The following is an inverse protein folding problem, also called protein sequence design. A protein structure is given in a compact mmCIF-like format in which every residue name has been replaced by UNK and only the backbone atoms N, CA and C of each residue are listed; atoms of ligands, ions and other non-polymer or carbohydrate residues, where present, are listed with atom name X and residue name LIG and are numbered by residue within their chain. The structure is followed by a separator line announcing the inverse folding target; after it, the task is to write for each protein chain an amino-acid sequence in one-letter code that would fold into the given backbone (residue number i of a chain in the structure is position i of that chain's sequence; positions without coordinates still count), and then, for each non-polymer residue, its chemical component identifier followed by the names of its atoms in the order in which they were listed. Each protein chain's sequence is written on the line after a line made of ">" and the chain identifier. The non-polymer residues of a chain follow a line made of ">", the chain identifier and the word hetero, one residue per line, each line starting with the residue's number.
data_IF_439271681179
#
_entry.id   IF_439271681179
#
_cell.length_a   1.000
_cell.length_b   1.000
_cell.length_c   1.000
_cell.angle_alpha   90.00
_cell.angle_beta   90.00
_cell.angle_gamma   90.00
#
_symmetry.space_group_name_H-M   'P 1'
#
loop_
_entity.id
_entity.type
_entity.pdbx_description
1 polymer ?
#
# COMPACT_ATOMS: atom_id res chain seq x y z
N UNK A 1 17.08 -8.13 51.77
CA UNK A 1 18.38 -7.63 50.92
C UNK A 1 18.42 -8.23 49.69
N UNK A 2 17.86 -8.05 48.46
CA UNK A 2 19.03 -8.24 47.03
C UNK A 2 18.12 -7.56 46.17
N UNK A 3 18.83 -6.42 45.87
CA UNK A 3 18.27 -5.90 44.76
C UNK A 3 18.48 -6.13 43.29
N UNK A 4 17.34 -6.91 42.64
CA UNK A 4 17.56 -7.30 41.04
C UNK A 4 17.74 -6.05 40.08
N UNK A 5 18.83 -5.82 40.04
CA UNK A 5 19.07 -4.98 39.29
C UNK A 5 18.29 -4.53 37.72
N UNK A 6 17.62 -3.64 37.73
CA UNK A 6 17.00 -3.26 36.64
C UNK A 6 17.12 -3.00 35.17
N UNK A 7 18.73 -3.26 35.14
CA UNK A 7 19.35 -2.99 34.05
C UNK A 7 19.74 -4.08 32.75
N UNK A 8 19.61 -5.59 33.49
CA UNK A 8 19.89 -6.43 32.84
C UNK A 8 19.06 -7.16 31.66
N UNK A 9 17.95 -6.68 31.52
CA UNK A 9 16.37 -7.13 30.88
C UNK A 9 16.80 -6.38 29.53
N UNK A 10 17.91 -5.21 29.00
CA UNK A 10 17.69 -4.67 27.89
C UNK A 10 18.82 -5.23 27.48
N UNK A 11 19.03 -6.43 26.64
CA UNK A 11 19.53 -7.11 25.55
C UNK A 11 18.67 -8.75 25.07
N UNK A 12 17.76 -8.51 23.87
CA UNK A 12 17.76 -9.34 23.50
C UNK A 12 16.34 -8.75 22.30
N UNK A 13 16.54 -7.19 21.99
CA UNK A 13 15.70 -7.23 20.67
C UNK A 13 16.76 -7.84 19.74
N UNK A 14 16.78 -9.22 18.82
CA UNK A 14 17.20 -9.48 17.59
C UNK A 14 17.02 -7.92 16.80
N UNK A 15 18.66 -7.56 16.86
CA UNK A 15 18.65 -6.50 15.51
C UNK A 15 18.02 -6.93 14.10
N UNK A 16 17.03 -6.77 13.36
CA UNK A 16 17.46 -7.20 11.84
C UNK A 16 18.27 -6.58 11.34
N UNK A 17 18.45 -7.90 10.82
CA UNK A 17 19.90 -7.46 9.90
C UNK A 17 19.97 -6.55 9.42
N UNK A 18 21.23 -5.82 9.43
CA UNK A 18 22.12 -5.12 8.62
C UNK A 18 22.30 -5.74 6.91
N UNK A 19 20.97 -5.75 6.77
CA UNK A 19 21.23 -6.24 5.05
C UNK A 19 20.95 -4.89 4.60
N UNK A 20 21.36 -4.74 3.61
CA UNK A 20 21.35 -3.85 2.67
C UNK A 20 20.11 -4.37 1.96
N UNK A 21 19.19 -3.83 2.58
CA UNK A 21 17.61 -4.30 2.43
C UNK A 21 16.92 -3.86 0.88
N UNK A 22 17.26 -5.08 0.16
CA UNK A 22 16.00 -4.62 -1.35
C UNK A 22 14.86 -4.41 -0.97
N UNK A 23 14.03 -3.75 -1.81
CA UNK A 23 12.84 -3.05 -1.74
C UNK A 23 11.89 -3.75 -1.63
N UNK A 24 10.66 -3.92 -0.97
CA UNK A 24 9.95 -5.04 -0.74
C UNK A 24 8.80 -4.36 -1.75
N UNK A 25 8.38 -5.22 -2.78
CA UNK A 25 7.13 -4.88 -3.32
C UNK A 25 5.79 -5.64 -3.19
N UNK A 26 4.49 -4.57 -2.85
CA UNK A 26 3.13 -4.92 -2.67
C UNK A 26 2.03 -4.53 -3.91
N UNK A 27 0.65 -5.08 -3.43
CA UNK A 27 0.40 -4.66 -4.48
C UNK A 27 -0.36 -3.15 -4.69
N UNK A 28 0.27 -2.58 -5.56
CA UNK A 28 0.40 -1.36 -6.14
C UNK A 28 0.85 0.02 -4.58
N UNK A 29 1.97 -0.73 -4.29
CA UNK A 29 2.92 -0.21 -3.88
C UNK A 29 4.65 -0.68 -3.12
N UNK A 30 5.37 0.02 -2.97
CA UNK A 30 6.77 -0.82 -2.76
C UNK A 30 7.20 -0.16 -1.46
N UNK A 31 8.01 -0.56 -0.52
CA UNK A 31 8.37 -0.29 0.98
C UNK A 31 9.59 -0.61 0.78
N UNK A 32 9.79 0.16 2.04
CA UNK A 32 11.52 -0.66 2.62
C UNK A 32 12.00 0.01 3.81
N UNK A 33 12.54 -0.11 4.95
CA UNK A 33 12.95 -1.79 4.63
C UNK A 33 12.13 -2.99 4.62
N UNK A 34 10.89 -2.58 4.66
CA UNK A 34 9.54 -3.39 4.30
C UNK A 34 8.25 -2.94 4.06
N UNK A 35 7.66 -3.97 3.72
CA UNK A 35 6.04 -3.12 3.77
C UNK A 35 5.29 -2.57 5.08
N UNK A 36 5.42 -1.63 5.70
CA UNK A 36 4.40 -1.10 6.37
C UNK A 36 3.39 -2.07 6.51
N UNK A 37 2.53 -2.25 7.42
CA UNK A 37 0.80 -2.65 7.35
C UNK A 37 0.13 -1.45 6.79
N UNK A 38 -0.85 -2.11 5.96
CA UNK A 38 -1.59 -1.02 5.17
C UNK A 38 -2.29 0.19 6.94
N UNK A 39 -2.75 -0.95 7.21
CA UNK A 39 -3.33 -0.40 8.89
C UNK A 39 -2.73 0.94 9.59
N UNK A 40 -1.19 1.68 9.44
CA UNK A 40 -0.69 1.96 10.23
C UNK A 40 -1.19 3.69 9.43
N UNK A 41 -1.09 4.49 10.82
CA UNK A 41 -2.84 5.68 10.13
C UNK A 41 -1.08 6.64 10.38
N UNK A 42 -1.78 7.66 9.55
CA UNK A 42 -1.11 9.16 9.34
C UNK A 42 -1.48 9.73 11.50
N UNK A 43 -0.71 9.82 11.88
CA UNK A 43 -0.79 10.38 13.57
C UNK A 43 -1.32 11.96 13.43
N UNK A 44 -2.07 12.29 13.49
CA UNK A 44 -2.29 13.19 13.97
C UNK A 44 -1.71 14.30 15.18
N UNK A 45 -1.43 13.26 16.31
CA UNK A 45 -0.87 13.19 17.51
C UNK A 45 0.74 13.05 18.01
N UNK A 46 1.43 12.43 16.50
CA UNK A 46 2.86 11.51 16.95
C UNK A 46 3.57 12.92 16.02
N UNK A 47 4.25 13.99 16.70
CA UNK A 47 4.84 14.71 15.72
C UNK A 47 6.09 14.10 15.42
N UNK A 48 6.69 14.25 14.07
CA UNK A 48 8.09 13.58 13.55
C UNK A 48 9.10 14.14 14.42
N UNK A 49 10.10 12.76 15.29
CA UNK A 49 10.90 12.95 15.18
C UNK A 49 12.39 14.61 14.76
N UNK A 50 12.75 15.19 15.94
CA UNK A 50 13.41 16.68 15.38
C UNK A 50 14.25 16.36 14.14
N UNK A 51 15.62 15.13 14.40
CA UNK A 51 16.13 14.94 13.29
C UNK A 51 15.37 14.76 11.73
N UNK A 52 14.33 13.80 12.22
CA UNK A 52 13.58 13.56 10.54
C UNK A 52 12.56 14.75 10.15
N UNK A 53 12.53 15.69 11.26
CA UNK A 53 11.63 16.82 10.68
C UNK A 53 13.24 17.87 9.79
N UNK A 54 14.12 18.02 10.33
CA UNK A 54 15.30 18.91 9.65
C UNK A 54 15.75 18.21 8.75
N UNK A 55 15.77 16.72 7.93
CA UNK A 55 16.53 16.40 7.09
C UNK A 55 15.11 16.06 6.06
N UNK A 56 13.97 16.68 6.30
CA UNK A 56 12.75 16.29 5.57
C UNK A 56 12.40 16.91 4.05
N UNK A 57 13.16 18.70 3.77
CA UNK A 57 12.96 19.03 2.80
C UNK A 57 13.90 18.30 1.74
N UNK A 58 15.10 17.82 2.58
CA UNK A 58 15.96 17.25 1.21
C UNK A 58 15.74 15.90 0.94
N UNK A 59 14.84 15.05 2.34
CA UNK A 59 14.46 13.50 1.60
C UNK A 59 13.37 13.87 0.15
N UNK A 60 12.76 14.82 0.31
CA UNK A 60 11.84 15.30 -0.79
C UNK A 60 12.03 16.00 -1.80
N UNK A 61 12.85 16.58 -1.31
CA UNK A 61 13.64 17.05 -2.94
C UNK A 61 14.31 15.70 -3.74
N UNK A 62 15.18 14.94 -3.11
CA UNK A 62 15.70 14.00 -3.83
C UNK A 62 15.03 12.87 -4.03
N UNK A 63 13.94 12.68 -3.23
CA UNK A 63 12.64 11.76 -3.74
C UNK A 63 11.74 12.58 -5.33
N UNK A 64 11.51 13.35 -5.07
CA UNK A 64 10.68 14.01 -6.61
C UNK A 64 12.14 13.96 -7.57
N UNK A 65 13.28 14.49 -7.41
CA UNK A 65 14.41 13.94 -8.20
C UNK A 65 14.02 12.87 -8.95
N UNK A 66 14.02 12.30 -8.31
CA UNK A 66 14.43 9.92 -8.92
C UNK A 66 12.97 10.44 -9.51
N UNK A 67 11.78 10.39 -8.91
CA UNK A 67 10.33 9.84 -9.44
C UNK A 67 10.48 11.02 -11.10
N UNK A 68 11.09 11.91 -10.93
CA UNK A 68 11.58 12.96 -12.45
C UNK A 68 12.01 11.81 -13.34
N UNK A 69 13.45 11.25 -12.81
CA UNK A 69 14.08 10.42 -13.58
C UNK A 69 13.52 9.31 -13.98
N UNK A 70 12.99 8.93 -13.50
CA UNK A 70 12.23 7.75 -13.87
C UNK A 70 10.83 7.95 -14.41
N UNK A 71 10.25 9.07 -14.72
CA UNK A 71 9.03 9.47 -15.16
C UNK A 71 8.37 8.81 -14.56
N UNK A 72 8.01 8.88 -13.31
CA UNK A 72 7.10 8.13 -12.98
C UNK A 72 5.91 9.33 -12.09
N UNK A 73 6.49 10.73 -12.06
CA UNK A 73 5.39 11.96 -12.24
C UNK A 73 6.01 12.96 -13.35
N UNK A 74 5.00 13.96 -13.71
CA UNK A 74 5.20 14.82 -14.39
C UNK A 74 5.29 16.14 -13.74
N UNK A 75 6.26 17.28 -14.25
CA UNK A 75 6.26 18.90 -14.06
C UNK A 75 4.95 19.14 -15.00
N UNK A 76 3.54 19.39 -13.99
CA UNK A 76 2.90 20.22 -14.57
C UNK A 76 3.18 21.41 -14.71
N UNK A 77 2.67 22.11 -15.69
CA UNK A 77 2.60 23.56 -16.63
C UNK A 77 2.66 24.66 -15.12
N UNK A 78 1.85 23.80 -14.23
CA UNK A 78 1.49 24.93 -12.95
C UNK A 78 2.09 24.75 -11.77
N UNK A 79 2.73 23.48 -11.73
CA UNK A 79 3.84 23.24 -10.30
C UNK A 79 3.27 22.03 -10.15
N UNK A 80 4.27 20.94 -9.85
CA UNK A 80 4.75 19.65 -9.30
C UNK A 80 3.56 20.01 -8.00
N UNK A 81 2.10 19.37 -7.99
CA UNK A 81 1.33 19.39 -6.90
C UNK A 81 2.36 18.74 -5.03
N UNK A 82 2.42 19.68 -4.40
CA UNK A 82 3.07 19.58 -3.04
C UNK A 82 2.62 18.34 -2.15
N UNK A 83 1.39 17.62 -2.92
CA UNK A 83 0.78 16.22 -1.93
C UNK A 83 1.22 15.00 -2.58
N UNK A 84 2.34 15.18 -3.35
CA UNK A 84 2.92 13.78 -4.08
C UNK A 84 4.11 12.85 -2.94
N UNK A 85 4.95 13.94 -2.21
CA UNK A 85 5.80 13.78 -1.30
C UNK A 85 5.98 14.14 -0.18
N UNK A 86 5.43 13.34 0.86
CA UNK A 86 5.31 13.43 2.15
C UNK A 86 6.45 12.73 3.14
N UNK A 87 6.13 13.60 4.30
CA UNK A 87 6.96 12.72 5.27
C UNK A 87 5.83 12.74 6.35
N UNK A 88 6.10 11.70 7.16
CA UNK A 88 4.73 11.52 8.14
C UNK A 88 5.44 10.52 8.96
N UNK A 89 5.03 10.56 10.22
CA UNK A 89 5.25 9.55 11.57
C UNK A 89 3.92 8.13 11.31
N UNK A 90 4.60 7.20 10.71
CA UNK A 90 3.35 6.35 10.68
C UNK A 90 3.19 5.59 12.22
N UNK A 91 1.91 5.24 12.21
CA UNK A 91 1.44 4.44 13.91
C UNK A 91 0.48 3.34 13.80
N UNK A 92 0.82 2.47 14.19
CA UNK A 92 -0.37 1.16 14.54
C UNK A 92 -0.35 1.04 16.01
N UNK A 93 -1.63 1.07 16.51
CA UNK A 93 -1.57 1.20 17.92
C UNK A 93 -0.96 -0.12 18.95
N UNK A 94 -0.34 -1.11 18.01
CA UNK A 94 0.42 -1.93 19.04
C UNK A 94 1.80 -2.08 18.88
N UNK A 95 2.41 -0.98 17.95
CA UNK A 95 4.22 -0.50 17.80
C UNK A 95 4.59 0.63 18.35
N UNK A 96 4.91 0.75 19.26
CA UNK A 96 5.86 1.77 19.62
C UNK A 96 7.10 1.80 19.25
N UNK A 97 8.08 2.75 19.34
CA UNK A 97 7.91 3.68 18.95
C UNK A 97 7.28 4.05 16.71
N UNK A 98 6.56 5.34 16.94
CA UNK A 98 6.39 5.31 15.40
C UNK A 98 7.40 5.47 14.59
N UNK A 99 6.74 5.78 13.74
CA UNK A 99 8.06 5.09 11.75
C UNK A 99 8.30 6.27 11.21
N UNK A 100 8.71 7.08 11.38
CA UNK A 100 9.12 8.12 10.65
C UNK A 100 9.26 7.57 9.00
N UNK A 101 8.09 8.09 8.15
CA UNK A 101 8.58 7.30 6.80
C UNK A 101 8.07 8.54 5.64
N UNK A 102 8.67 8.56 4.32
CA UNK A 102 9.02 9.15 3.50
C UNK A 102 7.60 8.43 2.13
N UNK A 103 6.63 9.28 2.27
CA UNK A 103 5.71 8.43 1.39
C UNK A 103 5.40 8.99 -0.06
N UNK A 104 5.59 8.07 -0.90
CA UNK A 104 4.99 8.74 -2.43
C UNK A 104 4.24 8.62 -2.64
N UNK A 105 3.26 9.29 -3.31
CA UNK A 105 1.95 8.92 -4.24
C UNK A 105 2.24 9.25 -5.38
N UNK A 106 1.72 8.13 -6.57
CA UNK A 106 2.05 8.14 -7.88
C UNK A 106 1.37 7.19 -8.16
N UNK A 107 0.91 7.98 -9.94
CA UNK A 107 -0.50 7.18 -10.42
C UNK A 107 0.07 5.85 -10.74
N UNK A 108 -0.61 4.61 -10.75
CA UNK A 108 -0.12 3.41 -10.77
C UNK A 108 -0.15 3.11 -12.02
N UNK A 109 0.30 2.27 -12.81
CA UNK A 109 0.25 1.46 -14.19
C UNK A 109 0.96 0.22 -14.19
N UNK A 110 0.40 -1.09 -14.48
CA UNK A 110 1.55 -2.15 -14.69
C UNK A 110 2.86 -2.06 -15.74
N UNK A 111 2.43 -0.89 -16.65
CA UNK A 111 3.80 -0.91 -17.86
C UNK A 111 5.01 -0.07 -17.24
N UNK A 112 5.22 0.68 -15.94
CA UNK A 112 6.15 1.15 -15.17
C UNK A 112 6.67 0.56 -13.87
N UNK A 113 6.55 -1.24 -13.54
CA UNK A 113 6.42 -1.65 -12.54
C UNK A 113 8.32 -1.80 -12.45
N UNK A 114 9.27 -2.02 -13.51
CA UNK A 114 10.41 -1.73 -13.25
C UNK A 114 11.19 -0.25 -12.79
N UNK A 115 10.56 0.95 -13.47
CA UNK A 115 10.73 2.34 -12.92
C UNK A 115 10.59 2.55 -11.33
N UNK A 116 9.43 2.17 -11.27
CA UNK A 116 9.11 2.10 -10.01
C UNK A 116 10.12 1.29 -9.26
N UNK A 117 10.56 0.12 -9.53
CA UNK A 117 11.41 -0.56 -8.72
C UNK A 117 12.64 0.24 -8.57
N UNK A 118 13.46 0.38 -9.61
CA UNK A 118 14.90 1.21 -9.74
C UNK A 118 14.62 2.35 -8.76
N UNK A 119 13.51 3.14 -9.17
CA UNK A 119 13.36 4.50 -8.66
C UNK A 119 13.07 4.60 -6.55
N UNK A 120 12.38 3.27 -6.21
CA UNK A 120 12.13 2.79 -5.16
C UNK A 120 13.66 2.17 -4.24
N UNK A 121 14.61 1.87 -4.85
CA UNK A 121 15.90 1.73 -4.67
C UNK A 121 16.59 2.68 -4.20
N UNK A 122 16.79 3.61 -5.51
CA UNK A 122 17.88 4.30 -5.44
C UNK A 122 17.31 5.66 -4.41
N UNK A 123 15.90 5.43 -3.51
CA UNK A 123 15.45 6.31 -3.06
C UNK A 123 15.88 5.90 -1.28
N UNK A 124 15.80 4.60 -1.49
CA UNK A 124 16.01 4.24 -0.09
C UNK A 124 17.12 3.84 0.45
N UNK A 125 18.28 3.70 -0.92
CA UNK A 125 19.43 3.65 -0.33
C UNK A 125 20.08 5.00 -0.28
N UNK A 126 19.81 6.36 -0.64
CA UNK A 126 19.78 7.68 -0.23
C UNK A 126 19.28 7.88 1.34
N UNK A 127 18.09 7.74 1.69
CA UNK A 127 17.63 7.55 2.81
C UNK A 127 18.39 6.73 3.80
N UNK A 128 18.50 5.75 3.31
CA UNK A 128 19.76 4.67 4.91
C UNK A 128 20.64 5.47 4.92
N UNK A 129 21.45 6.27 4.02
CA UNK A 129 22.78 7.15 3.93
C UNK A 129 22.39 7.83 4.80
N UNK A 130 21.70 8.79 4.46
CA UNK A 130 21.19 10.36 4.91
C UNK A 130 20.93 10.02 6.58
N UNK A 131 20.24 8.77 7.04
CA UNK A 131 19.39 8.69 8.38
C UNK A 131 20.35 7.87 8.90
N UNK A 132 21.57 7.27 8.18
CA UNK A 132 22.71 5.92 8.76
C UNK A 132 22.73 6.48 10.60
N UNK A 133 22.61 7.83 11.09
CA UNK A 133 23.41 8.25 12.06
C UNK A 133 21.96 8.00 13.24
N UNK A 134 20.80 8.06 12.95
CA UNK A 134 19.42 7.96 13.61
C UNK A 134 19.34 6.97 14.49
N UNK A 135 18.43 7.11 16.07
CA UNK A 135 18.32 6.22 16.59
C UNK A 135 17.35 4.60 16.17
N UNK A 136 16.79 5.18 15.19
CA UNK A 136 15.53 4.77 14.61
C UNK A 136 15.47 4.18 13.18
N UNK A 137 14.98 3.66 12.29
CA UNK A 137 14.92 3.54 11.01
C UNK A 137 14.09 4.62 10.60
N UNK A 138 14.59 4.99 9.58
CA UNK A 138 13.68 6.15 8.39
C UNK A 138 13.06 4.92 7.27
N UNK A 139 11.74 4.61 7.03
CA UNK A 139 10.82 4.17 6.20
C UNK A 139 10.52 4.90 4.69
N UNK A 140 10.68 4.24 3.77
CA UNK A 140 10.15 4.52 2.31
C UNK A 140 9.11 3.91 1.91
N UNK A 141 8.50 4.56 1.22
CA UNK A 141 6.97 4.03 1.10
C UNK A 141 6.39 4.85 -0.53
N UNK A 142 6.88 3.87 -1.56
CA UNK A 142 5.59 5.03 -3.11
C UNK A 142 4.25 3.95 -3.16
N UNK A 143 3.83 4.65 -2.77
CA UNK A 143 2.12 3.76 -3.45
C UNK A 143 1.44 4.71 -3.98
N UNK A 144 0.27 4.08 -4.70
CA UNK A 144 -0.69 4.55 -5.39
C UNK A 144 -1.92 5.48 -4.90
N UNK A 145 -2.37 5.68 -5.48
CA UNK A 145 -2.83 7.73 -5.31
C UNK A 145 -4.49 6.74 -4.82
N UNK A 146 -4.71 5.60 -5.10
CA UNK A 146 -6.05 4.62 -4.89
C UNK A 146 -5.96 4.58 -3.32
N UNK A 147 -4.86 4.35 -2.85
CA UNK A 147 -4.85 3.81 -1.23
C UNK A 147 -4.53 4.85 -0.67
N UNK A 148 -4.30 6.17 -0.94
CA UNK A 148 -4.32 7.45 0.18
C UNK A 148 -5.85 8.44 0.01
N UNK A 149 -6.00 8.48 -1.26
CA UNK A 149 -7.21 8.99 -1.48
C UNK A 149 -8.62 8.94 -1.42
N UNK A 150 -9.18 9.66 -1.31
CA UNK A 150 -10.87 9.55 -0.89
C UNK A 150 -11.30 8.38 -2.19
N UNK A 151 -11.92 7.22 -2.00
CA UNK A 151 -12.30 6.36 -2.85
C UNK A 151 -14.10 6.81 -2.30
N UNK A 152 -14.69 6.69 -4.08
CA UNK A 152 -15.98 6.52 -4.43
C UNK A 152 -16.66 5.28 -4.57
N UNK A 153 -17.71 5.01 -4.55
CA UNK A 153 -18.24 3.42 -4.41
C UNK A 153 -19.80 3.39 -5.05
N UNK A 154 -20.28 3.09 -5.65
CA UNK A 154 -21.88 2.90 -5.94
C UNK A 154 -22.38 1.29 -6.19
N UNK A 155 -23.41 0.81 -6.99
CA UNK A 155 -23.92 -0.16 -7.39
C UNK A 155 -23.61 0.02 -8.67
N UNK A 156 -23.74 -1.24 -9.45
CA UNK A 156 -23.46 -1.18 -11.00
C UNK A 156 -25.23 -1.38 -11.54
N UNK A 157 -24.98 -0.16 -12.17
CA UNK A 157 -26.86 -0.25 -12.76
C UNK A 157 -27.15 -0.73 -14.23
N UNK A 158 -25.80 -0.79 -14.61
CA UNK A 158 -25.94 -2.02 -16.24
C UNK A 158 -26.47 -3.27 -15.81
N UNK A 159 -27.53 -3.50 -16.13
CA UNK A 159 -28.31 -4.81 -15.88
C UNK A 159 -27.42 -6.18 -16.64
N UNK A 160 -27.06 -6.01 -17.85
CA UNK A 160 -26.11 -7.01 -19.14
C UNK A 160 -25.28 -7.13 -17.84
N UNK A 161 -24.30 -6.44 -17.90
CA UNK A 161 -23.26 -6.38 -16.70
C UNK A 161 -23.60 -7.33 -15.71
N UNK A 162 -24.18 -6.96 -14.66
CA UNK A 162 -24.86 -7.48 -13.44
C UNK A 162 -24.98 -8.94 -13.60
N UNK A 163 -25.61 -9.30 -14.89
CA UNK A 163 -26.06 -10.38 -15.42
C UNK A 163 -24.85 -11.58 -15.79
N UNK A 164 -23.85 -10.44 -16.39
CA UNK A 164 -22.46 -11.58 -16.87
C UNK A 164 -21.54 -11.43 -15.86
N UNK A 165 -21.65 -11.50 -14.59
CA UNK A 165 -21.17 -10.93 -13.61
C UNK A 165 -21.72 -12.12 -12.66
N UNK A 166 -22.63 -12.11 -12.42
CA UNK A 166 -23.16 -13.54 -11.82
C UNK A 166 -22.96 -14.60 -12.54
N UNK A 167 -22.99 -14.96 -13.79
CA UNK A 167 -22.66 -16.51 -14.84
C UNK A 167 -20.88 -16.33 -14.27
N UNK A 168 -20.63 -15.55 -14.22
CA UNK A 168 -19.05 -16.00 -13.35
C UNK A 168 -18.26 -15.90 -12.65
N UNK A 169 -19.35 -15.10 -11.66
CA UNK A 169 -18.68 -14.90 -9.74
C UNK A 169 -18.14 -16.36 -9.11
N UNK A 170 -19.07 -16.99 -9.90
CA UNK A 170 -18.23 -18.62 -8.59
C UNK A 170 -16.99 -19.12 -9.19
N UNK A 171 -16.62 -18.80 -10.76
CA UNK A 171 -16.04 -19.08 -10.95
C UNK A 171 -14.18 -18.39 -10.43
N UNK A 172 -15.01 -17.38 -9.78
CA UNK A 172 -13.88 -16.34 -8.98
C UNK A 172 -13.91 -16.09 -8.27
N UNK A 173 -15.26 -16.73 -7.09
CA UNK A 173 -14.92 -17.80 -5.83
C UNK A 173 -14.14 -18.55 -5.53
N UNK A 174 -14.19 -19.94 -6.66
CA UNK A 174 -13.26 -21.11 -6.67
C UNK A 174 -11.62 -20.70 -6.66
N UNK A 175 -11.35 -19.56 -7.63
CA UNK A 175 -9.76 -19.36 -8.20
C UNK A 175 -9.59 -18.55 -6.50
N UNK A 176 -10.05 -17.88 -5.86
CA UNK A 176 -9.79 -16.71 -4.46
C UNK A 176 -9.69 -18.00 -3.84
N UNK A 177 -10.32 -18.75 -3.61
CA UNK A 177 -10.25 -19.84 -2.51
C UNK A 177 -8.92 -21.05 -2.90
N UNK A 178 -8.90 -21.08 -4.27
CA UNK A 178 -7.56 -22.40 -4.22
C UNK A 178 -6.10 -21.70 -3.95
N UNK A 179 -6.50 -20.23 -4.31
CA UNK A 179 -4.96 -19.57 -3.88
C UNK A 179 -4.49 -18.86 -2.55
N UNK A 180 -3.11 -19.18 -2.19
CA UNK A 180 -2.52 -19.42 -1.08
C UNK A 180 -2.95 -17.88 -0.15
N UNK A 181 -2.70 -16.50 -0.67
CA UNK A 181 -2.85 -15.31 -0.62
C UNK A 181 -4.23 -15.51 -0.10
N UNK A 182 -5.13 -15.72 -0.49
CA UNK A 182 -6.86 -15.71 -0.26
C UNK A 182 -7.36 -16.92 0.41
N UNK A 183 -6.84 -17.64 0.35
CA UNK A 183 -7.71 -18.98 1.26
C UNK A 183 -7.42 -18.68 2.68
N UNK A 184 -9.03 -18.98 3.18
CA UNK A 184 -9.28 -18.66 4.28
C UNK A 184 -9.32 -17.23 5.13
N UNK A 185 -8.85 -16.17 3.94
CA UNK A 185 -8.74 -15.27 4.11
C UNK A 185 -9.51 -13.94 3.45
N UNK A 186 -10.24 -14.67 2.56
CA UNK A 186 -11.59 -13.93 2.03
C UNK A 186 -12.55 -13.04 2.89
N UNK A 187 -12.71 -11.70 3.22
CA UNK A 187 -13.74 -11.58 3.74
C UNK A 187 -14.54 -10.52 3.15
N UNK A 188 -14.24 -10.19 2.23
CA UNK A 188 -15.68 -9.61 0.72
C UNK A 188 -15.01 -10.10 -0.47
N UNK A 189 -16.14 -10.23 -1.13
CA UNK A 189 -16.36 -10.39 -2.79
C UNK A 189 -17.78 -9.43 -3.10
N UNK A 190 -17.33 -8.43 -4.17
CA UNK A 190 -18.31 -7.04 -4.32
C UNK A 190 -17.77 -6.90 -6.07
N UNK A 191 -18.99 -6.41 -6.74
CA UNK A 191 -18.93 -5.73 -8.29
C UNK A 191 -19.86 -4.83 -7.68
N UNK A 192 -18.59 -3.55 -8.32
CA UNK A 192 -18.88 -2.00 -8.04
C UNK A 192 -18.63 -0.85 -8.89
N UNK A 193 -19.26 -0.10 -9.11
CA UNK A 193 -18.26 1.27 -9.43
C UNK A 193 -17.41 1.98 -8.08
N UNK A 194 -16.54 1.79 -8.54
CA UNK A 194 -15.41 2.17 -8.03
C UNK A 194 -13.75 2.89 -8.18
N UNK A 195 -13.53 3.90 -7.69
CA UNK A 195 -12.23 4.69 -7.69
C UNK A 195 -12.60 6.06 -7.15
N UNK A 196 -11.10 6.72 -7.48
CA UNK A 196 -11.32 8.27 -6.84
C UNK A 196 -12.35 9.47 -7.31
N UNK A 197 -12.48 9.32 -8.66
CA UNK A 197 -13.42 10.42 -9.28
C UNK A 197 -14.43 10.49 -8.28
N UNK A 198 -14.62 11.98 -7.68
CA UNK A 198 -16.24 12.02 -7.17
C UNK A 198 -17.34 11.94 -8.31
N UNK A 199 -17.58 12.40 -9.53
CA UNK A 199 -18.50 11.85 -10.41
C UNK A 199 -18.42 10.32 -10.40
N UNK A 200 -19.51 9.57 -9.74
CA UNK A 200 -19.53 8.33 -9.87
C UNK A 200 -19.21 7.69 -11.68
N UNK A 201 -19.67 8.69 -12.47
CA UNK A 201 -19.77 8.05 -13.77
C UNK A 201 -18.30 7.33 -14.55
N UNK A 202 -17.59 8.24 -14.10
CA UNK A 202 -16.02 8.34 -14.39
C UNK A 202 -15.26 7.09 -13.47
N UNK A 203 -15.63 6.72 -12.99
CA UNK A 203 -15.37 5.68 -11.84
C UNK A 203 -15.62 4.27 -12.77
N UNK A 204 -14.33 3.27 -12.75
CA UNK A 204 -14.95 2.28 -13.80
C UNK A 204 -15.14 1.12 -12.94
N UNK A 205 -16.44 0.17 -13.56
CA UNK A 205 -16.58 -1.36 -12.81
C UNK A 205 -15.56 -2.00 -12.23
N UNK A 206 -15.71 -2.83 -11.10
CA UNK A 206 -14.46 -3.22 -10.61
C UNK A 206 -14.77 -4.39 -9.81
N UNK A 207 -14.40 -5.30 -9.57
CA UNK A 207 -14.59 -6.53 -9.03
C UNK A 207 -13.45 -5.90 -7.64
N UNK A 208 -14.20 -5.53 -6.68
CA UNK A 208 -13.77 -5.66 -5.47
C UNK A 208 -13.67 -6.74 -4.50
N UNK A 209 -12.42 -7.22 -3.82
CA UNK A 209 -11.94 -8.28 -3.20
C UNK A 209 -11.04 -7.62 -2.20
N UNK A 210 -11.80 -8.04 -0.93
CA UNK A 210 -11.06 -8.03 0.66
C UNK A 210 -10.59 -8.97 0.99
N UNK A 211 -9.67 -9.03 1.61
CA UNK A 211 -9.22 -10.05 2.90
C UNK A 211 -8.41 -9.28 3.91
N UNK A 212 -8.48 -10.64 5.02
CA UNK A 212 -7.97 -9.84 6.08
C UNK A 212 -6.54 -9.16 6.14
N UNK A 213 -6.21 -8.92 7.24
CA UNK A 213 -4.67 -8.83 7.72
C UNK A 213 -3.77 -9.44 7.77
N UNK A 214 -3.82 -11.22 7.43
CA UNK A 214 -2.68 -11.79 7.47
C UNK A 214 -3.02 -12.76 6.07
N UNK A 215 -3.73 -12.12 5.14
CA UNK A 215 -3.13 -12.19 3.79
C UNK A 215 -1.51 -11.41 3.55
N UNK A 216 -0.74 -12.28 2.58
CA UNK A 216 0.59 -11.66 2.17
C UNK A 216 0.53 -10.78 1.37
N UNK A 217 0.34 -9.57 1.26
CA UNK A 217 0.29 -8.50 0.29
C UNK A 217 0.88 -8.75 -1.10
N UNK A 218 2.21 -9.49 -1.24
CA UNK A 218 3.30 -9.79 -2.13
C UNK A 218 2.87 -10.30 -2.62
N UNK A 219 1.65 -11.76 -3.03
CA UNK A 219 1.39 -12.77 -3.86
C UNK A 219 0.36 -12.06 -4.68
N UNK A 220 -0.42 -10.64 -3.89
CA UNK A 220 -1.60 -9.91 -4.89
C UNK A 220 -1.63 -9.68 -6.03
N UNK A 221 -0.57 -9.56 -6.27
CA UNK A 221 -0.53 -9.38 -8.05
C UNK A 221 -0.78 -10.58 -8.96
N UNK A 222 -0.63 -11.66 -8.26
CA UNK A 222 -1.08 -13.08 -8.76
C UNK A 222 -2.63 -13.50 -8.80
N UNK A 223 -3.00 -13.08 -7.54
CA UNK A 223 -4.46 -13.12 -7.67
C UNK A 223 -4.91 -12.10 -7.98
N UNK A 224 -4.85 -10.90 -8.40
CA UNK A 224 -5.26 -9.62 -9.01
C UNK A 224 -4.84 -10.49 -10.85
N UNK A 225 -3.76 -11.07 -11.33
CA UNK A 225 -3.73 -11.19 -12.52
C UNK A 225 -4.78 -12.76 -12.83
N UNK A 226 -5.16 -13.60 -12.02
CA UNK A 226 -5.78 -14.83 -12.06
C UNK A 226 -7.01 -14.48 -12.12
N UNK A 227 -7.78 -13.32 -11.23
CA UNK A 227 -9.50 -13.13 -11.35
C UNK A 227 -9.86 -12.20 -12.91
N UNK A 228 -8.43 -11.49 -13.39
CA UNK A 228 -8.08 -10.55 -14.60
C UNK A 228 -8.56 -11.75 -15.66
N UNK A 229 -7.95 -12.73 -15.87
CA UNK A 229 -7.79 -13.92 -16.76
C UNK A 229 -9.51 -14.34 -16.79
N UNK A 230 -9.98 -14.58 -15.77
CA UNK A 230 -11.32 -15.10 -15.54
C UNK A 230 -12.18 -13.80 -16.46
N UNK A 231 -12.03 -12.93 -15.96
CA UNK A 231 -12.99 -11.95 -16.47
C UNK A 231 -12.77 -11.55 -18.65
N UNK A 232 -11.46 -11.44 -19.10
CA UNK A 232 -10.93 -11.35 -19.84
C UNK A 232 -11.57 -12.79 -20.85
N UNK A 233 -12.19 -13.99 -20.27
CA UNK A 233 -12.30 -14.83 -21.05
C UNK A 233 -14.27 -14.84 -20.57
N UNK A 234 -14.62 -13.68 -20.24
CA UNK A 234 -16.07 -13.73 -20.15
C UNK A 234 -16.32 -12.95 -21.11
N UNK A 235 -17.73 -12.35 -21.79
CA UNK A 235 -17.83 -11.75 -22.94
C UNK A 235 -18.14 -10.45 -22.05
N UNK A 236 -17.92 -9.61 -22.28
CA UNK A 236 -18.50 -7.93 -21.71
C UNK A 236 -17.66 -7.47 -20.32
N UNK A 237 -16.98 -8.61 -19.85
CA UNK A 237 -16.29 -8.31 -18.82
C UNK A 237 -14.68 -7.89 -18.43
N UNK A 238 -14.23 -8.15 -20.11
CA UNK A 238 -12.93 -7.53 -20.46
C UNK A 238 -12.32 -6.21 -19.88
N UNK A 239 -13.15 -5.14 -19.89
CA UNK A 239 -12.97 -3.74 -18.72
C UNK A 239 -12.73 -3.68 -17.71
N UNK A 240 -13.41 -4.46 -17.16
CA UNK A 240 -13.97 -4.31 -15.66
C UNK A 240 -12.74 -4.91 -15.09
N UNK A 241 -12.73 -3.65 -13.98
CA UNK A 241 -11.14 -3.56 -13.35
C UNK A 241 -11.19 -4.64 -12.11
N UNK A 242 -9.84 -5.21 -11.29
CA UNK A 242 -9.95 -5.83 -10.42
C UNK A 242 -9.23 -5.21 -9.36
N UNK A 243 -9.73 -4.94 -8.03
CA UNK A 243 -8.80 -4.22 -7.02
C UNK A 243 -9.33 -5.12 -5.68
N UNK A 244 -7.77 -5.42 -5.09
CA UNK A 244 -7.62 -5.97 -3.62
C UNK A 244 -7.21 -5.04 -2.58
N UNK A 245 -7.54 -5.61 -1.03
CA UNK A 245 -7.10 -4.58 0.11
C UNK A 245 -7.54 -5.53 1.07
N UNK A 246 -6.75 -5.05 2.23
CA UNK A 246 -7.44 -5.19 3.74
C UNK A 246 -8.22 -5.03 4.38
N UNK A 247 -9.18 -5.75 4.61
CA UNK A 247 -10.23 -4.98 5.49
C UNK A 247 -10.10 -5.28 7.20
N UNK A 248 -10.59 -4.08 7.87
CA UNK A 248 -10.02 -3.92 9.42
C UNK A 248 -10.98 -5.20 10.33
N UNK A 249 -10.93 -6.67 10.51
CA UNK A 249 -11.61 -6.51 11.39
C UNK A 249 -12.37 -6.43 12.58
N UNK A 250 -11.69 -5.34 12.27
CA UNK A 250 -12.27 -4.49 13.97
C UNK A 250 -13.49 -3.77 14.05
N UNK A 251 -14.26 -4.70 13.02
CA UNK A 251 -16.15 -3.92 13.07
C UNK A 251 -16.89 -5.52 13.36
N UNK A 252 -15.76 -6.28 13.97
CA UNK A 252 -16.73 -8.09 14.72
C UNK A 252 -15.95 -7.65 15.88
N UNK A 253 -15.40 -7.01 16.82
CA UNK A 253 -15.06 -6.37 18.38
C UNK A 253 -16.22 -5.64 19.07
N UNK A 254 -17.17 -5.31 18.00
CA UNK A 254 -18.01 -4.18 18.68
C UNK A 254 -19.05 -4.73 19.31
N UNK A 255 -19.67 -5.95 18.86
CA UNK A 255 -21.10 -6.41 18.75
C UNK A 255 -20.84 -7.54 19.82
N UNK A 256 -20.48 -7.49 21.29
CA UNK A 256 -21.12 -8.51 22.86
C UNK A 256 -21.78 -7.38 23.35
#
# INVERSE_FOLDING_TARGET
>A
MAELNMTDLVLRVRRPDQQHGSTVLGWKRIGWPSLLPVLERRSLYHQLPEDARRISPELKSKAREVLLKHNLITVDPWGVSEEQVLVENRWNQMTLPGRPTLVMVIKWSDERQESRRLAAQEIADYVQHATQTFPYTFYVEITSAERVNTVYYDFIRDRTLSRQWNDIRHRVVDCLRSMEETRGYLTCLAFQIYGCDPDLSMNPPTVYIAVDDRSDERGWYGVVSAVKDILRAADGLSHVQVHIETTKNDLLSNFD
#
